data_IF_631931982114
#
_entry.id   IF_631931982114
#
_cell.length_a   1.000
_cell.length_b   1.000
_cell.length_c   1.000
_cell.angle_alpha   90.00
_cell.angle_beta   90.00
_cell.angle_gamma   90.00
#
_symmetry.space_group_name_H-M   'P 1'
#
loop_
_entity.id
_entity.type
_entity.pdbx_description
1 polymer ?
#
# COMPACT_ATOMS: atom_id res chain seq x y z
N UNK A 1 49.97 13.59 31.02
CA UNK A 1 49.64 15.16 31.95
C UNK A 1 48.62 14.73 32.43
N UNK A 2 48.71 14.43 34.00
CA UNK A 2 48.88 14.71 35.22
C UNK A 2 48.18 15.62 35.73
N UNK A 3 47.47 14.49 36.70
CA UNK A 3 47.72 14.46 38.33
C UNK A 3 46.04 15.04 39.09
N UNK A 4 45.69 14.35 39.89
CA UNK A 4 45.99 13.99 40.71
C UNK A 4 44.84 14.13 42.02
N UNK A 5 44.51 13.22 42.67
CA UNK A 5 44.65 12.79 44.39
C UNK A 5 43.75 13.74 45.07
N UNK A 6 43.12 13.54 45.90
CA UNK A 6 42.91 13.55 47.20
C UNK A 6 41.89 12.87 48.19
N UNK A 7 41.71 11.77 48.67
CA UNK A 7 41.91 11.29 49.93
C UNK A 7 41.14 12.32 51.01
N UNK A 8 40.78 12.16 52.45
CA UNK A 8 40.88 10.89 52.89
C UNK A 8 39.74 11.00 54.20
N UNK A 9 39.41 9.90 54.86
CA UNK A 9 39.33 9.86 55.91
C UNK A 9 38.37 10.46 57.21
N UNK A 10 37.55 10.19 57.87
CA UNK A 10 37.87 8.80 59.18
C UNK A 10 37.20 9.27 60.29
N UNK A 11 36.57 8.12 60.55
CA UNK A 11 37.12 7.98 62.06
C UNK A 11 35.28 7.77 62.51
N UNK A 12 34.87 6.91 63.26
CA UNK A 12 35.22 6.17 64.27
C UNK A 12 35.06 6.63 66.17
N UNK A 13 33.70 6.18 66.37
CA UNK A 13 33.73 5.70 67.73
C UNK A 13 32.19 6.42 68.31
N UNK A 14 31.45 5.90 69.26
CA UNK A 14 32.09 4.70 70.23
C UNK A 14 30.28 4.41 71.18
N UNK A 15 30.01 3.52 71.22
CA UNK A 15 29.97 2.46 72.38
C UNK A 15 28.86 3.52 73.43
N UNK A 16 28.08 2.70 73.86
CA UNK A 16 27.91 1.54 74.69
C UNK A 16 27.06 2.08 76.02
N UNK A 17 26.46 1.23 76.65
CA UNK A 17 25.81 0.89 78.19
C UNK A 17 24.57 1.40 78.45
N UNK A 18 23.95 1.03 78.83
CA UNK A 18 23.32 0.26 80.58
C UNK A 18 22.39 0.37 80.13
N UNK A 19 22.10 -1.34 80.10
CA UNK A 19 21.31 -2.68 81.33
C UNK A 19 20.62 -1.98 82.24
N UNK A 20 19.63 -2.91 82.80
CA UNK A 20 19.05 -2.97 83.99
C UNK A 20 17.83 -2.08 84.31
N UNK A 21 17.01 -3.10 84.54
CA UNK A 21 15.76 -3.34 85.26
C UNK A 21 14.71 -3.81 85.11
N UNK A 22 14.19 -5.21 85.20
CA UNK A 22 13.92 -6.06 86.40
C UNK A 22 12.69 -5.65 86.91
N UNK A 23 11.57 -6.42 86.79
CA UNK A 23 10.93 -7.06 87.53
C UNK A 23 9.72 -7.11 88.15
N UNK A 24 8.38 -8.04 88.23
CA UNK A 24 7.93 -7.80 89.14
C UNK A 24 6.64 -7.03 89.03
N UNK A 25 5.40 -7.39 89.10
CA UNK A 25 4.53 -8.24 89.51
C UNK A 25 3.00 -8.79 89.70
N UNK A 26 2.56 -9.82 89.15
CA UNK A 26 1.47 -11.13 89.22
C UNK A 26 0.44 -10.34 90.07
N UNK A 27 -0.82 -10.98 88.99
CA UNK A 27 -2.26 -11.37 89.52
C UNK A 27 -3.09 -10.68 89.85
N UNK A 28 -3.62 -11.19 89.11
CA UNK A 28 -5.22 -10.85 88.82
C UNK A 28 -6.24 -11.66 87.99
N UNK A 29 -6.63 -13.02 88.26
CA UNK A 29 -7.34 -13.80 87.54
C UNK A 29 -8.87 -13.17 88.38
N UNK A 30 -9.37 -12.98 87.00
CA UNK A 30 -10.82 -13.20 86.85
C UNK A 30 -11.84 -13.74 85.64
N UNK A 31 -12.48 -14.28 86.29
CA UNK A 31 -13.47 -15.44 85.80
C UNK A 31 -14.86 -14.94 84.43
N UNK A 32 -14.21 -15.19 83.41
CA UNK A 32 -15.53 -14.55 82.47
C UNK A 32 -15.33 -15.83 81.16
N UNK A 33 -16.97 -16.09 81.24
CA UNK A 33 -16.95 -17.08 80.47
C UNK A 33 -17.03 -16.46 78.88
N UNK A 34 -16.42 -17.36 78.29
CA UNK A 34 -16.22 -17.10 76.92
C UNK A 34 -17.52 -17.66 76.20
N UNK A 35 -18.04 -17.01 75.47
CA UNK A 35 -19.55 -17.44 74.25
C UNK A 35 -18.89 -17.73 73.38
N UNK A 36 -18.25 -18.92 72.54
CA UNK A 36 -17.79 -19.86 71.55
C UNK A 36 -18.56 -18.93 70.44
N UNK A 37 -18.27 -17.66 69.56
CA UNK A 37 -18.94 -17.32 68.23
C UNK A 37 -17.67 -17.31 67.35
N UNK A 38 -18.43 -19.25 66.93
CA UNK A 38 -17.77 -19.51 65.66
C UNK A 38 -18.24 -19.09 64.17
N UNK A 39 -17.85 -17.92 64.27
CA UNK A 39 -18.10 -17.33 62.82
C UNK A 39 -16.80 -16.88 62.11
N UNK A 40 -16.30 -17.88 61.55
CA UNK A 40 -15.09 -18.11 60.68
C UNK A 40 -16.09 -17.58 59.37
N UNK A 41 -15.87 -16.27 59.36
CA UNK A 41 -15.64 -15.21 58.27
C UNK A 41 -14.80 -16.52 57.42
N UNK A 42 -14.91 -17.29 56.54
CA UNK A 42 -14.12 -17.78 55.06
C UNK A 42 -14.00 -16.10 54.54
N UNK A 43 -12.67 -16.24 54.49
CA UNK A 43 -12.43 -15.25 53.91
C UNK A 43 -12.06 -15.62 52.72
N UNK A 44 -13.05 -14.53 51.71
CA UNK A 44 -13.30 -15.34 50.24
C UNK A 44 -11.84 -14.86 48.98
N UNK A 45 -11.16 -16.00 49.53
CA UNK A 45 -9.83 -15.93 48.62
C UNK A 45 -9.78 -15.87 47.38
N UNK A 46 -10.95 -15.86 46.44
CA UNK A 46 -11.39 -15.91 45.26
C UNK A 46 -10.68 -14.16 44.26
N UNK A 47 -9.93 -14.70 43.47
CA UNK A 47 -9.10 -13.85 42.94
C UNK A 47 -10.29 -13.15 41.83
N UNK A 48 -10.53 -11.67 41.79
CA UNK A 48 -11.23 -11.31 40.89
C UNK A 48 -10.78 -11.11 39.63
N UNK A 49 -11.47 -11.53 38.77
CA UNK A 49 -11.13 -11.73 37.19
C UNK A 49 -12.70 -11.30 36.27
N UNK A 50 -11.80 -10.69 35.46
CA UNK A 50 -12.49 -9.96 33.91
C UNK A 50 -12.86 -11.01 32.85
N UNK A 51 -13.80 -11.19 32.72
CA UNK A 51 -13.91 -12.47 31.20
C UNK A 51 -14.43 -11.89 30.07
N UNK A 52 -14.34 -12.20 29.11
CA UNK A 52 -15.46 -11.93 28.07
C UNK A 52 -15.60 -13.38 27.53
N UNK A 53 -16.90 -13.38 26.72
CA UNK A 53 -17.82 -14.11 25.45
C UNK A 53 -16.82 -14.53 24.63
N UNK A 54 -15.88 -15.80 23.59
CA UNK A 54 -15.82 -15.92 22.33
C UNK A 54 -16.96 -15.71 21.75
N UNK A 55 -16.23 -15.15 20.70
CA UNK A 55 -16.89 -14.35 19.76
C UNK A 55 -16.41 -15.27 18.60
N UNK A 56 -17.64 -15.67 17.45
CA UNK A 56 -17.29 -15.83 16.05
C UNK A 56 -17.52 -15.02 15.00
N UNK A 57 -16.40 -14.31 14.16
CA UNK A 57 -16.78 -13.30 13.39
C UNK A 57 -15.69 -13.46 11.94
N UNK A 58 -15.93 -13.04 10.83
CA UNK A 58 -14.58 -12.89 9.99
C UNK A 58 -13.08 -12.06 10.48
N UNK A 59 -12.46 -13.24 10.25
CA UNK A 59 -10.94 -12.93 10.46
C UNK A 59 -10.05 -12.39 9.05
N UNK A 60 -9.41 -11.88 9.09
CA UNK A 60 -8.13 -11.69 7.74
C UNK A 60 -7.02 -11.51 8.02
N UNK A 61 -6.10 -12.37 7.32
CA UNK A 61 -5.18 -12.04 7.31
C UNK A 61 -4.53 -11.19 6.36
N UNK A 62 -3.73 -9.84 6.22
CA UNK A 62 -2.95 -9.09 5.41
C UNK A 62 -1.65 -9.30 5.83
N UNK A 63 -0.96 -8.99 4.55
CA UNK A 63 0.14 -8.11 4.09
C UNK A 63 0.21 -7.07 4.30
N UNK A 64 1.09 -5.72 5.31
CA UNK A 64 1.18 -4.22 5.09
C UNK A 64 2.32 -4.11 4.63
N UNK A 65 2.12 -3.29 3.53
CA UNK A 65 3.52 -2.59 2.99
C UNK A 65 3.40 -0.99 2.48
N UNK A 66 4.06 -0.37 2.25
CA UNK A 66 4.11 0.76 2.14
C UNK A 66 4.29 0.71 0.23
N UNK A 67 3.94 1.66 -0.62
CA UNK A 67 4.51 2.37 -1.68
C UNK A 67 4.32 3.67 -1.92
N UNK A 68 4.56 4.07 -2.93
CA UNK A 68 4.39 5.26 -4.07
C UNK A 68 2.73 5.07 -4.55
N UNK A 69 2.08 6.29 -4.86
CA UNK A 69 1.30 5.73 -5.93
C UNK A 69 1.81 6.34 -6.96
N UNK A 70 1.89 5.61 -8.40
CA UNK A 70 2.14 6.14 -9.57
C UNK A 70 1.08 5.86 -10.62
N UNK A 71 1.62 6.62 -11.81
CA UNK A 71 0.59 6.82 -12.80
C UNK A 71 0.73 5.19 -13.50
N UNK A 72 0.01 4.90 -13.99
CA UNK A 72 -0.24 3.73 -14.54
C UNK A 72 0.72 3.19 -16.21
N UNK A 73 0.70 4.69 -16.62
CA UNK A 73 1.49 5.03 -17.74
C UNK A 73 1.89 6.54 -17.97
N UNK A 74 3.11 7.04 -18.49
CA UNK A 74 3.34 8.45 -18.48
C UNK A 74 4.09 8.64 -19.78
N UNK A 75 3.63 9.50 -20.96
CA UNK A 75 4.45 9.86 -21.80
C UNK A 75 5.09 11.30 -22.06
N UNK A 76 6.17 11.43 -21.99
CA UNK A 76 6.65 12.91 -23.00
C UNK A 76 6.44 12.78 -23.98
N UNK A 77 5.76 13.90 -24.43
CA UNK A 77 5.79 14.04 -25.73
C UNK A 77 6.62 15.32 -26.36
N UNK A 78 6.97 14.74 -27.70
CA UNK A 78 8.51 15.23 -28.00
C UNK A 78 7.85 16.15 -29.28
N UNK A 79 8.51 17.23 -29.77
CA UNK A 79 8.63 17.17 -30.96
C UNK A 79 9.35 16.58 -31.92
N UNK A 80 8.26 15.92 -33.46
CA UNK A 80 9.19 15.63 -34.52
C UNK A 80 9.79 16.09 -35.11
N UNK A 81 9.21 17.12 -35.78
CA UNK A 81 10.09 18.40 -36.45
C UNK A 81 10.22 19.21 -35.72
N UNK A 82 10.89 20.72 -36.44
CA UNK A 82 11.13 22.09 -35.67
C UNK A 82 10.04 22.91 -36.31
N UNK A 83 10.02 24.16 -35.34
CA UNK A 83 8.90 24.67 -35.98
C UNK A 83 8.53 26.04 -34.77
N UNK A 84 7.87 26.49 -35.34
CA UNK A 84 6.98 27.71 -34.25
C UNK A 84 5.65 27.76 -34.04
N UNK A 85 5.79 27.30 -32.67
CA UNK A 85 4.14 27.06 -31.93
C UNK A 85 3.16 27.95 -32.31
N UNK A 86 2.27 27.48 -33.11
CA UNK A 86 1.39 28.71 -34.12
C UNK A 86 -0.06 28.41 -32.66
N UNK A 87 -0.33 27.67 -32.39
CA UNK A 87 -2.02 27.18 -31.88
C UNK A 87 -1.20 25.89 -30.35
N UNK A 88 -2.22 26.12 -29.46
CA UNK A 88 -2.40 25.33 -28.42
C UNK A 88 -3.56 25.13 -27.75
N UNK A 89 -4.41 23.81 -28.02
CA UNK A 89 -5.27 23.79 -27.71
C UNK A 89 -5.87 23.24 -26.78
N UNK A 90 -4.67 22.55 -25.61
CA UNK A 90 -5.20 22.13 -24.63
C UNK A 90 -3.95 23.03 -23.10
N UNK A 91 -4.25 22.69 -22.08
CA UNK A 91 -3.79 23.42 -20.79
C UNK A 91 -3.52 22.00 -19.80
N UNK A 92 -2.79 22.42 -18.91
CA UNK A 92 -2.58 21.51 -17.68
C UNK A 92 -3.63 21.15 -16.83
N UNK A 93 -3.89 20.13 -16.83
CA UNK A 93 -5.21 19.63 -16.10
C UNK A 93 -6.18 19.02 -17.12
N UNK A 94 -6.18 19.24 -18.52
CA UNK A 94 -6.85 19.19 -19.64
C UNK A 94 -6.89 17.34 -19.75
N UNK A 95 -8.12 16.75 -19.92
CA UNK A 95 -8.03 15.34 -19.92
C UNK A 95 -7.99 15.60 -21.66
N UNK A 96 -6.92 14.34 -22.05
CA UNK A 96 -7.07 14.27 -23.54
C UNK A 96 -7.13 12.80 -23.87
N UNK A 97 -7.48 12.53 -25.01
CA UNK A 97 -7.32 11.21 -25.55
C UNK A 97 -6.63 10.79 -26.77
N UNK A 98 -6.09 9.62 -26.81
CA UNK A 98 -4.99 8.73 -27.92
C UNK A 98 -5.42 9.65 -29.31
N UNK A 99 -4.38 10.25 -29.88
CA UNK A 99 -4.09 10.28 -31.24
C UNK A 99 -4.74 11.97 -31.05
N UNK A 100 -5.41 13.04 -30.27
CA UNK A 100 -5.80 14.27 -29.61
C UNK A 100 -4.57 15.29 -30.22
N UNK A 101 -5.06 16.73 -30.73
CA UNK A 101 -3.86 17.30 -31.08
C UNK A 101 -4.02 18.02 -30.13
N UNK A 102 -3.24 18.23 -29.76
CA UNK A 102 -2.45 19.31 -28.50
C UNK A 102 -1.76 20.79 -28.47
N UNK A 103 -1.38 20.69 -29.76
CA UNK A 103 -0.44 22.27 -30.22
C UNK A 103 -0.35 21.98 -31.91
N UNK A 104 -0.19 23.03 -32.33
CA UNK A 104 0.18 22.86 -33.77
C UNK A 104 1.10 23.55 -34.35
N UNK A 105 2.41 23.46 -34.70
CA UNK A 105 3.34 24.29 -35.33
C UNK A 105 3.16 24.36 -36.67
N UNK A 106 4.39 25.89 -37.00
CA UNK A 106 4.23 26.52 -38.02
C UNK A 106 4.76 25.32 -39.53
N UNK A 107 3.71 24.86 -40.58
CA UNK A 107 3.72 23.76 -41.18
C UNK A 107 3.93 24.58 -42.99
N UNK A 108 3.62 25.89 -42.64
CA UNK A 108 3.74 26.31 -44.11
C UNK A 108 4.79 25.87 -45.37
N UNK A 109 5.80 25.75 -44.78
CA UNK A 109 7.22 25.55 -45.72
C UNK A 109 6.71 24.13 -46.18
N UNK A 110 6.31 23.33 -45.32
CA UNK A 110 6.38 21.65 -45.36
C UNK A 110 4.65 21.48 -46.24
N UNK A 111 3.98 22.04 -46.11
CA UNK A 111 2.75 22.34 -47.03
C UNK A 111 2.53 22.54 -48.60
N UNK A 112 3.82 23.71 -48.65
CA UNK A 112 4.48 24.06 -50.02
C UNK A 112 5.27 22.77 -50.65
N UNK A 113 6.32 22.50 -49.46
CA UNK A 113 7.12 20.99 -50.11
C UNK A 113 6.32 19.52 -50.59
N UNK A 114 5.16 19.67 -49.89
CA UNK A 114 3.80 18.40 -50.19
C UNK A 114 3.31 18.71 -51.30
N UNK A 115 2.93 20.17 -51.53
CA UNK A 115 2.05 20.33 -53.19
C UNK A 115 3.01 20.14 -54.21
N UNK A 116 3.96 21.03 -54.07
CA UNK A 116 5.77 20.51 -55.04
C UNK A 116 5.44 19.18 -55.67
N UNK A 117 5.78 18.57 -54.64
CA UNK A 117 5.66 16.87 -54.58
C UNK A 117 4.39 16.38 -55.10
N UNK A 118 3.09 16.39 -54.77
CA UNK A 118 2.18 15.62 -55.11
C UNK A 118 2.22 16.38 -57.03
N UNK A 119 2.56 17.46 -57.30
CA UNK A 119 2.68 17.91 -58.73
C UNK A 119 3.32 17.18 -59.34
N UNK A 120 4.45 16.82 -59.42
CA UNK A 120 5.15 15.84 -59.62
C UNK A 120 5.02 14.77 -59.57
N UNK A 121 4.30 14.01 -58.39
CA UNK A 121 3.68 12.75 -58.79
C UNK A 121 2.82 12.50 -59.97
N UNK A 122 1.49 13.00 -59.89
CA UNK A 122 0.67 13.36 -60.79
C UNK A 122 1.00 13.65 -62.17
N UNK A 123 2.07 13.76 -62.42
CA UNK A 123 3.10 14.20 -63.44
C UNK A 123 3.51 12.62 -63.90
N UNK A 124 3.75 12.19 -62.77
CA UNK A 124 4.61 10.99 -63.09
C UNK A 124 3.61 9.69 -63.91
N UNK A 125 2.64 9.78 -62.77
CA UNK A 125 1.21 9.07 -62.65
C UNK A 125 0.99 9.37 -64.34
N UNK A 126 0.54 10.20 -65.02
CA UNK A 126 0.18 10.53 -66.57
C UNK A 126 1.23 9.85 -67.26
N UNK A 127 2.92 10.45 -66.95
CA UNK A 127 3.30 9.78 -67.88
C UNK A 127 3.38 8.08 -67.91
N UNK A 128 3.90 7.81 -66.88
CA UNK A 128 4.00 6.12 -66.88
C UNK A 128 1.97 5.61 -67.30
N UNK A 129 1.02 5.70 -67.64
CA UNK A 129 0.15 5.38 -67.81
C UNK A 129 0.00 5.46 -69.52
N UNK A 130 0.82 6.83 -70.10
CA UNK A 130 1.03 6.58 -71.18
C UNK A 130 1.50 5.91 -71.76
N UNK A 131 2.95 5.38 -71.17
CA UNK A 131 4.36 4.74 -71.54
C UNK A 131 3.91 3.17 -71.64
N UNK A 132 2.84 2.69 -70.86
CA UNK A 132 2.03 1.79 -70.35
C UNK A 132 1.18 1.31 -71.72
N UNK A 133 0.38 2.45 -71.64
CA UNK A 133 -1.19 1.91 -73.59
C UNK A 133 0.08 1.89 -74.28
N UNK A 134 1.16 2.59 -74.76
CA UNK A 134 2.34 2.70 -75.77
C UNK A 134 2.76 1.11 -76.02
N UNK A 135 3.34 0.59 -74.57
CA UNK A 135 3.84 -0.60 -74.56
C UNK A 135 3.23 -1.70 -74.98
N UNK A 136 1.54 -1.38 -74.77
CA UNK A 136 0.41 -3.05 -74.85
C UNK A 136 0.37 -2.44 -76.16
N UNK A 137 0.18 -1.21 -77.08
CA UNK A 137 0.49 -1.38 -78.49
C UNK A 137 1.66 -1.57 -79.18
N UNK A 138 2.89 -2.18 -78.37
CA UNK A 138 3.56 -2.46 -79.02
C UNK A 138 4.73 -1.11 -79.77
N UNK A 139 4.24 -0.10 -78.99
CA UNK A 139 4.88 1.49 -79.68
C UNK A 139 6.05 1.52 -78.92
N UNK A 140 6.37 1.19 -77.72
CA UNK A 140 7.27 1.37 -77.29
C UNK A 140 8.28 -0.09 -76.39
N UNK A 141 9.27 -0.06 -75.90
CA UNK A 141 9.73 -0.76 -75.17
C UNK A 141 9.41 -1.85 -74.27
N UNK A 142 9.14 -2.35 -73.29
CA UNK A 142 8.28 -2.78 -72.25
C UNK A 142 9.67 -2.53 -71.26
N UNK A 143 10.45 -1.95 -71.22
CA UNK A 143 11.28 -1.45 -70.19
C UNK A 143 11.25 -0.09 -69.83
N UNK A 144 10.41 0.62 -70.91
CA UNK A 144 10.21 1.74 -70.97
C UNK A 144 9.51 2.18 -70.00
N UNK A 145 8.45 1.16 -70.32
CA UNK A 145 7.29 1.48 -68.93
C UNK A 145 7.46 0.71 -67.20
N UNK A 146 8.63 -0.60 -68.28
CA UNK A 146 9.13 -0.56 -66.73
C UNK A 146 9.65 0.52 -65.34
N UNK A 147 10.72 1.38 -66.63
CA UNK A 147 11.30 2.30 -65.85
C UNK A 147 10.48 3.28 -65.29
N UNK A 148 9.54 3.71 -65.85
CA UNK A 148 8.59 4.65 -66.00
C UNK A 148 7.72 4.69 -64.40
N UNK A 149 7.64 3.10 -64.60
CA UNK A 149 6.84 2.68 -62.85
C UNK A 149 7.90 2.61 -61.89
N UNK A 150 9.08 2.49 -61.58
CA UNK A 150 9.81 2.77 -60.86
C UNK A 150 10.22 3.93 -60.64
N UNK A 151 9.92 5.13 -61.46
CA UNK A 151 10.09 6.34 -61.26
C UNK A 151 9.07 6.63 -60.55
N UNK A 152 7.95 6.60 -61.12
CA UNK A 152 6.45 6.78 -60.03
C UNK A 152 6.56 6.32 -58.64
N UNK A 153 7.11 5.10 -58.56
CA UNK A 153 7.38 4.58 -56.97
C UNK A 153 8.00 5.20 -56.45
N UNK A 154 9.54 5.48 -56.85
CA UNK A 154 10.39 6.44 -55.93
C UNK A 154 9.32 7.59 -55.42
N UNK A 155 9.08 8.58 -56.08
CA UNK A 155 8.22 9.99 -56.01
C UNK A 155 6.96 9.56 -55.02
N UNK A 156 5.94 8.63 -55.43
CA UNK A 156 5.25 8.36 -54.21
C UNK A 156 5.82 8.19 -52.37
N UNK A 157 7.17 6.98 -52.97
CA UNK A 157 7.59 7.00 -51.70
C UNK A 157 8.08 8.78 -51.14
N UNK A 158 8.46 9.46 -51.83
CA UNK A 158 8.57 11.01 -51.49
C UNK A 158 8.04 11.63 -51.27
N UNK A 159 6.55 11.44 -52.12
CA UNK A 159 5.50 11.87 -51.40
C UNK A 159 4.41 11.82 -50.25
N UNK A 160 4.95 10.45 -50.13
CA UNK A 160 4.17 9.63 -48.82
C UNK A 160 5.33 10.10 -47.29
N UNK A 161 6.51 10.40 -47.47
CA UNK A 161 7.51 11.30 -46.74
C UNK A 161 7.10 12.60 -46.75
N UNK A 162 6.86 13.23 -47.37
CA UNK A 162 6.68 14.31 -47.30
C UNK A 162 5.38 14.86 -46.23
N UNK A 163 4.42 14.29 -46.62
CA UNK A 163 2.78 14.28 -46.24
C UNK A 163 3.01 13.81 -44.52
N UNK A 164 3.85 12.70 -44.07
CA UNK A 164 4.46 12.41 -42.92
C UNK A 164 4.93 13.83 -42.21
N UNK A 165 5.67 14.30 -42.73
CA UNK A 165 6.64 15.35 -42.40
C UNK A 165 5.50 16.46 -42.13
N UNK A 166 4.64 16.85 -42.65
CA UNK A 166 3.57 17.82 -42.65
C UNK A 166 2.73 17.58 -41.59
N UNK A 167 2.48 15.78 -41.52
CA UNK A 167 1.74 14.97 -40.62
C UNK A 167 2.33 15.36 -38.79
N UNK A 168 3.56 16.07 -38.53
CA UNK A 168 4.35 16.29 -37.30
C UNK A 168 4.08 17.32 -37.13
N UNK A 169 3.81 18.01 -37.63
CA UNK A 169 3.63 19.73 -37.24
C UNK A 169 2.27 19.61 -36.12
N UNK A 170 2.17 18.50 -35.85
CA UNK A 170 0.49 18.33 -35.63
C UNK A 170 0.85 17.25 -33.98
N UNK A 171 1.03 18.31 -33.11
CA UNK A 171 1.54 17.29 -31.44
C UNK A 171 0.72 17.14 -30.93
N UNK A 172 0.50 15.47 -31.18
CA UNK A 172 -0.53 14.88 -30.99
C UNK A 172 -0.15 13.77 -29.39
N UNK A 173 -1.11 13.54 -28.45
CA UNK A 173 -0.92 12.53 -27.29
C UNK A 173 -1.17 10.95 -28.23
N UNK A 174 0.41 10.38 -27.43
CA UNK A 174 0.30 9.48 -27.88
C UNK A 174 -0.72 8.00 -26.92
N UNK A 175 -0.81 8.53 -25.55
CA UNK A 175 -1.75 7.79 -24.93
C UNK A 175 -2.97 8.83 -24.17
N UNK A 176 -4.00 8.20 -24.25
CA UNK A 176 -5.44 9.23 -23.02
C UNK A 176 -5.06 9.32 -21.71
N UNK A 177 -5.28 10.32 -21.09
CA UNK A 177 -4.69 10.58 -19.77
C UNK A 177 -5.21 12.29 -19.34
N UNK A 178 -4.56 12.79 -18.93
CA UNK A 178 -4.24 14.29 -18.23
C UNK A 178 -2.74 14.73 -18.29
N UNK A 179 -3.18 15.90 -19.40
CA UNK A 179 -1.85 17.12 -19.18
C UNK A 179 -1.29 17.60 -18.11
N UNK A 180 0.07 17.00 -17.79
CA UNK A 180 0.36 16.78 -16.12
C UNK A 180 1.64 18.07 -16.42
N UNK A 181 2.39 18.10 -17.10
CA UNK A 181 3.29 19.53 -17.47
C UNK A 181 3.13 19.93 -19.12
N UNK A 182 3.36 21.20 -19.28
CA UNK A 182 3.15 21.86 -20.82
C UNK A 182 4.65 22.61 -20.79
N UNK A 183 5.68 22.24 -21.54
CA UNK A 183 7.08 22.73 -21.81
C UNK A 183 6.68 23.68 -22.91
N UNK A 184 5.95 24.22 -23.74
CA UNK A 184 5.87 25.11 -24.59
C UNK A 184 4.82 26.14 -24.55
N UNK A 185 5.38 27.19 -25.27
CA UNK A 185 4.53 28.68 -25.46
C UNK A 185 4.01 29.32 -26.65
N UNK A 186 2.97 29.43 -26.95
CA UNK A 186 2.82 30.19 -28.56
C UNK A 186 3.81 31.10 -28.81
N UNK A 187 4.29 31.23 -30.17
CA UNK A 187 5.30 31.33 -30.63
C UNK A 187 7.03 30.93 -30.09
N UNK A 188 6.93 29.86 -29.76
CA UNK A 188 7.87 29.41 -29.09
C UNK A 188 8.52 28.89 -30.95
N UNK A 189 9.89 28.88 -30.75
CA UNK A 189 10.53 28.01 -32.24
C UNK A 189 11.21 26.94 -31.13
N UNK A 190 10.54 25.49 -31.81
CA UNK A 190 10.76 24.11 -31.25
C UNK A 190 11.86 23.86 -32.00
N UNK A 191 12.98 22.31 -31.83
CA UNK A 191 13.67 21.78 -32.66
C UNK A 191 13.00 20.44 -32.39
N UNK A 192 13.54 19.02 -33.43
CA UNK A 192 13.32 17.64 -32.91
C UNK A 192 13.67 17.77 -31.86
N UNK A 193 13.10 16.38 -30.98
CA UNK A 193 13.20 16.06 -30.02
C UNK A 193 12.97 16.96 -28.56
N UNK A 194 12.69 18.44 -28.78
CA UNK A 194 12.57 18.94 -27.80
C UNK A 194 11.06 18.67 -26.71
N UNK A 195 10.64 18.60 -25.30
CA UNK A 195 10.30 18.07 -25.14
C UNK A 195 8.47 19.50 -24.77
N UNK A 196 7.38 18.80 -25.16
CA UNK A 196 6.38 19.57 -25.36
C UNK A 196 5.41 19.67 -24.49
N UNK A 197 4.46 18.16 -24.27
CA UNK A 197 3.55 17.70 -22.50
C UNK A 197 4.29 16.46 -22.66
N UNK A 198 3.70 16.47 -20.58
CA UNK A 198 3.61 15.17 -20.55
C UNK A 198 2.04 15.14 -20.25
N UNK A 199 1.90 13.77 -20.64
CA UNK A 199 0.55 12.73 -20.55
C UNK A 199 0.64 11.73 -19.79
N UNK A 200 0.21 11.76 -18.91
CA UNK A 200 0.09 10.84 -17.67
C UNK A 200 -1.60 10.24 -17.58
N UNK A 201 -1.57 8.89 -17.53
CA UNK A 201 -2.77 8.02 -17.26
C UNK A 201 -2.62 7.94 -15.76
N UNK A 202 -4.09 8.70 -15.61
CA UNK A 202 -4.58 8.35 -13.67
C UNK A 202 -5.51 7.02 -13.29
N UNK A 203 -5.75 6.44 -14.51
CA UNK A 203 -6.94 5.10 -14.67
C UNK A 203 -6.70 4.05 -15.04
N UNK A 204 -6.43 3.07 -14.37
CA UNK A 204 -6.30 2.81 -12.96
C UNK A 204 -4.84 3.13 -12.54
N UNK A 205 -4.74 3.77 -11.63
CA UNK A 205 -3.11 4.52 -10.31
C UNK A 205 -2.67 3.13 -9.91
N UNK A 206 -1.64 2.80 -10.36
CA UNK A 206 -0.75 1.65 -9.67
C UNK A 206 0.11 2.10 -7.79
N UNK A 207 0.21 0.75 -7.70
CA UNK A 207 1.17 0.85 -6.21
C UNK A 207 1.99 -0.44 -6.82
N UNK A 208 3.36 0.11 -6.68
CA UNK A 208 4.09 -1.02 -6.40
C UNK A 208 4.75 -1.57 -5.09
N UNK A 209 4.39 -2.59 -4.31
CA UNK A 209 4.07 -3.20 -2.99
C UNK A 209 5.40 -4.25 -2.94
N UNK A 210 6.77 -3.73 -2.46
CA UNK A 210 8.02 -4.65 -2.43
C UNK A 210 7.55 -5.66 -1.27
N UNK A 211 7.50 -6.58 -1.52
CA UNK A 211 7.21 -7.92 -0.46
C UNK A 211 8.41 -9.06 -0.14
N UNK A 212 8.76 -9.36 0.71
CA UNK A 212 9.92 -10.28 1.06
C UNK A 212 10.08 -11.87 0.39
N UNK A 213 10.77 -12.67 0.12
CA UNK A 213 10.56 -13.90 -0.99
C UNK A 213 9.46 -14.87 0.36
N UNK A 214 9.61 -14.19 1.34
CA UNK A 214 9.22 -15.78 2.51
C UNK A 214 7.90 -15.92 2.34
N UNK A 215 7.01 -14.43 2.10
CA UNK A 215 5.67 -13.95 1.99
C UNK A 215 5.29 -14.65 0.44
N UNK A 216 5.98 -15.14 -0.50
CA UNK A 216 5.49 -15.16 -1.96
C UNK A 216 4.46 -16.23 -2.01
N UNK A 217 4.35 -17.34 -1.74
CA UNK A 217 3.23 -18.22 -1.30
C UNK A 217 2.45 -17.89 -0.77
N UNK A 218 2.01 -16.25 -0.24
CA UNK A 218 0.73 -16.21 0.29
C UNK A 218 0.37 -15.11 -0.82
N UNK A 219 0.70 -14.44 -1.61
CA UNK A 219 0.73 -13.78 -2.33
C UNK A 219 0.19 -14.25 -4.06
N UNK A 220 -0.98 -14.18 -4.73
CA UNK A 220 -1.30 -14.36 -5.66
C UNK A 220 -2.15 -13.13 -6.32
N UNK A 221 -2.45 -12.68 -7.77
CA UNK A 221 -3.00 -12.39 -8.53
C UNK A 221 -4.44 -12.33 -8.24
N UNK A 222 -5.67 -10.93 -8.41
CA UNK A 222 -6.72 -11.27 -8.05
C UNK A 222 -6.96 -10.96 -6.38
N UNK A 223 -6.01 -10.67 -5.72
CA UNK A 223 -6.06 -10.49 -3.63
C UNK A 223 -6.57 -9.04 -3.86
N UNK A 224 -7.48 -8.91 -3.04
CA UNK A 224 -7.81 -7.19 -2.54
C UNK A 224 -6.89 -6.95 -1.58
N UNK A 225 -7.06 -5.51 -1.87
CA UNK A 225 -6.07 -4.65 -1.43
C UNK A 225 -6.98 -3.60 -0.99
N UNK A 226 -6.24 -3.38 0.36
CA UNK A 226 -7.39 -1.85 0.92
C UNK A 226 -6.07 -0.65 1.15
N UNK A 227 -5.72 -0.08 -0.02
CA UNK A 227 -4.77 1.22 -0.23
C UNK A 227 -5.41 2.45 1.00
N UNK A 228 -4.38 2.93 1.97
CA UNK A 228 -4.90 3.69 2.85
C UNK A 228 -3.98 5.12 2.54
N UNK A 229 -4.49 5.95 1.95
CA UNK A 229 -3.32 7.61 2.06
C UNK A 229 -3.74 8.04 3.05
N UNK A 230 -2.50 8.55 4.27
CA UNK A 230 -2.57 8.78 4.71
C UNK A 230 -2.66 10.26 4.81
N UNK A 231 -1.66 10.60 3.52
CA UNK A 231 -2.22 12.68 3.06
C UNK A 231 -3.76 12.97 3.11
N UNK A 232 -4.62 12.09 2.68
CA UNK A 232 -6.21 12.31 2.51
C UNK A 232 -6.22 11.86 4.12
N UNK A 233 -6.20 11.97 5.00
CA UNK A 233 -6.45 11.71 6.24
C UNK A 233 -6.82 10.61 6.58
N UNK A 234 -6.48 9.56 6.16
CA UNK A 234 -6.72 7.88 6.25
C UNK A 234 -7.90 7.28 5.21
N UNK A 235 -8.12 7.96 4.06
CA UNK A 235 -9.06 7.23 3.00
C UNK A 235 -8.91 6.48 2.54
N UNK A 236 -9.55 5.64 2.59
CA UNK A 236 -9.66 3.97 2.02
C UNK A 236 -9.86 3.22 0.64
N UNK A 237 -8.90 3.52 -0.40
CA UNK A 237 -9.11 3.00 -1.66
C UNK A 237 -8.94 1.42 -2.30
N UNK A 238 -10.10 0.94 -2.54
CA UNK A 238 -10.14 -0.54 -3.00
C UNK A 238 -9.00 -0.88 -4.02
N UNK A 239 -8.14 -1.57 -3.81
CA UNK A 239 -6.99 -2.22 -4.76
C UNK A 239 -7.01 -3.85 -5.13
N UNK A 240 -6.53 -4.05 -6.09
CA UNK A 240 -6.47 -5.59 -6.43
C UNK A 240 -4.73 -5.53 -7.11
N UNK A 241 -4.08 -6.72 -6.67
CA UNK A 241 -2.86 -6.97 -7.18
C UNK A 241 -3.16 -7.81 -8.59
N UNK A 242 -2.73 -6.67 -9.71
CA UNK A 242 -3.22 -7.28 -11.19
C UNK A 242 -1.84 -8.07 -11.42
N UNK A 243 -0.89 -8.19 -10.93
CA UNK A 243 0.90 -9.14 -11.20
C UNK A 243 1.63 -8.91 -10.20
N UNK A 244 2.14 -10.35 -10.27
CA UNK A 244 3.07 -10.07 -9.52
C UNK A 244 4.48 -10.26 -10.23
N UNK A 245 5.70 -9.67 -9.96
CA UNK A 245 6.84 -10.20 -10.67
C UNK A 245 7.26 -11.60 -10.43
N UNK A 246 7.77 -12.01 -11.60
CA UNK A 246 8.33 -13.33 -11.80
C UNK A 246 9.83 -13.77 -10.90
N UNK A 247 10.60 -12.59 -11.12
CA UNK A 247 11.59 -12.36 -10.45
C UNK A 247 11.98 -11.68 -9.01
N UNK A 248 12.93 -12.10 -8.04
CA UNK A 248 13.65 -11.84 -6.72
C UNK A 248 14.40 -10.45 -6.89
N UNK A 249 14.46 -9.55 -6.49
CA UNK A 249 15.61 -8.69 -6.54
C UNK A 249 16.38 -9.41 -5.66
N UNK A 250 17.59 -9.58 -6.07
CA UNK A 250 18.50 -10.23 -5.47
C UNK A 250 19.65 -9.38 -4.20
N UNK A 251 18.97 -7.88 -4.48
CA UNK A 251 19.90 -6.68 -3.57
C UNK A 251 18.97 -6.75 -2.31
N UNK A 252 17.57 -6.46 -2.65
CA UNK A 252 16.81 -6.60 -1.41
C UNK A 252 15.91 -7.83 -0.81
N UNK A 253 16.16 -8.83 -1.74
CA UNK A 253 15.45 -10.48 -1.03
C UNK A 253 14.15 -9.95 -1.34
N UNK A 254 13.23 -9.11 -2.05
CA UNK A 254 11.96 -8.80 -2.35
C UNK A 254 12.14 -9.15 -3.86
N UNK A 255 10.29 -9.40 -4.21
CA UNK A 255 9.56 -9.57 -5.10
C UNK A 255 8.57 -8.01 -5.27
N UNK A 256 8.04 -7.68 -6.49
CA UNK A 256 7.00 -6.65 -6.63
C UNK A 256 5.92 -7.02 -6.85
N UNK A 257 4.93 -7.07 -6.26
CA UNK A 257 3.48 -6.95 -6.63
C UNK A 257 2.93 -5.50 -7.00
N UNK A 258 2.48 -5.62 -7.89
CA UNK A 258 1.53 -4.97 -8.60
C UNK A 258 0.38 -4.60 -8.48
N UNK A 259 -0.32 -3.39 -7.51
CA UNK A 259 -1.42 -3.10 -6.88
C UNK A 259 -1.83 -2.19 -7.96
N UNK A 260 -3.15 -2.61 -8.66
CA UNK A 260 -4.20 -1.48 -9.57
C UNK A 260 -5.04 -0.54 -8.59
N UNK A 261 -5.19 0.52 -8.31
CA UNK A 261 -6.15 1.24 -7.54
C UNK A 261 -7.17 2.24 -8.40
N UNK A 262 -7.78 1.85 -8.75
CA UNK A 262 -9.24 2.56 -9.68
C UNK A 262 -9.38 3.68 -8.17
N UNK A 263 -9.56 5.13 -9.04
CA UNK A 263 -9.93 6.15 -8.44
C UNK A 263 -10.83 6.98 -9.04
N UNK A 264 -11.87 6.64 -8.99
CA UNK A 264 -13.24 7.20 -9.99
C UNK A 264 -13.24 9.12 -9.23
N UNK A 265 -13.11 9.05 -8.40
CA UNK A 265 -12.72 10.39 -7.20
C UNK A 265 -12.02 10.99 -7.89
N UNK A 266 -10.69 10.96 -8.03
CA UNK A 266 -9.63 11.67 -8.62
C UNK A 266 -8.95 12.30 -7.11
N UNK A 267 -8.93 11.97 -6.17
CA UNK A 267 -8.54 12.26 -4.93
C UNK A 267 -6.96 12.03 -5.40
N UNK A 268 -6.44 10.54 -5.50
CA UNK A 268 -5.42 9.97 -5.61
C UNK A 268 -4.74 10.82 -6.18
N UNK A 269 -3.12 11.22 -6.04
CA UNK A 269 -2.06 11.82 -6.94
C UNK A 269 -0.78 11.08 -6.88
N UNK A 270 -0.39 10.73 -8.32
CA UNK A 270 1.09 10.02 -8.23
C UNK A 270 1.92 10.80 -7.49
N UNK A 271 2.95 10.02 -6.87
CA UNK A 271 3.72 10.54 -5.99
C UNK A 271 3.57 10.55 -4.34
N UNK A 272 2.23 10.28 -3.95
CA UNK A 272 1.45 10.00 -2.46
C UNK A 272 1.88 8.41 -2.43
N UNK A 273 2.50 8.85 -1.05
CA UNK A 273 2.47 7.65 -0.13
C UNK A 273 1.35 6.82 0.32
N UNK A 274 1.32 5.73 -0.16
CA UNK A 274 0.15 5.00 0.34
C UNK A 274 0.68 3.63 1.59
N UNK A 275 -0.31 3.16 2.55
CA UNK A 275 -0.02 1.74 3.28
C UNK A 275 -0.86 0.66 2.33
N UNK A 276 -0.42 -0.14 1.72
CA UNK A 276 -0.89 -1.43 0.91
C UNK A 276 -1.16 -2.56 2.07
N UNK A 277 -2.74 -2.77 2.25
CA UNK A 277 -3.15 -3.90 3.35
C UNK A 277 -3.60 -5.03 2.03
N UNK A 278 -2.72 -5.80 1.67
CA UNK A 278 -2.93 -6.89 0.76
C UNK A 278 -3.87 -8.27 1.82
N UNK A 279 -5.25 -8.67 1.27
CA UNK A 279 -5.63 -10.03 2.57
C UNK A 279 -5.30 -10.73 1.50
N UNK A 280 -4.21 -11.62 1.91
CA UNK A 280 -3.90 -12.78 1.41
C UNK A 280 -4.82 -14.13 1.82
N UNK A 281 -5.84 -14.28 3.33
CA UNK A 281 -6.01 -15.10 3.72
C UNK A 281 -7.48 -14.83 4.37
N UNK A 282 -8.70 -15.14 4.72
CA UNK A 282 -9.93 -14.88 4.87
C UNK A 282 -10.62 -16.18 5.80
N UNK A 283 -11.21 -16.05 6.66
CA UNK A 283 -12.30 -16.91 7.23
C UNK A 283 -13.25 -16.53 7.70
N UNK A 284 -14.19 -16.69 7.23
CA UNK A 284 -15.37 -16.03 7.55
C UNK A 284 -15.94 -16.16 9.13
N UNK A 285 -16.27 -17.29 9.75
CA UNK A 285 -16.28 -18.14 11.09
C UNK A 285 -15.52 -18.42 11.62
N UNK A 286 -14.39 -17.33 12.18
CA UNK A 286 -13.04 -17.97 12.62
C UNK A 286 -13.72 -17.48 14.16
N UNK A 287 -13.00 -18.52 15.20
CA UNK A 287 -13.94 -18.38 16.69
C UNK A 287 -12.34 -17.32 17.38
N UNK A 288 -12.90 -16.34 17.46
CA UNK A 288 -11.59 -15.14 18.37
C UNK A 288 -11.70 -14.91 19.70
N UNK A 289 -10.29 -14.97 19.98
CA UNK A 289 -10.20 -14.42 21.32
C UNK A 289 -9.33 -12.85 21.37
N UNK A 290 -9.26 -11.86 22.13
CA UNK A 290 -8.88 -11.04 22.78
C UNK A 290 -6.27 -11.66 22.67
N UNK A 291 -5.99 -11.27 22.35
CA UNK A 291 -4.58 -11.31 22.29
C UNK A 291 -4.41 -11.27 23.76
N UNK A 292 -4.69 -10.08 24.43
CA UNK A 292 -4.74 -10.13 26.50
C UNK A 292 -4.91 -11.31 26.71
N UNK A 293 -6.41 -12.48 26.63
CA UNK A 293 -6.02 -13.35 27.10
C UNK A 293 -5.07 -14.59 27.32
N UNK A 294 -4.62 -14.58 25.97
CA UNK A 294 -3.29 -15.73 25.66
C UNK A 294 -2.44 -15.68 26.26
N UNK A 295 -2.03 -16.48 27.41
CA UNK A 295 -1.06 -16.79 28.33
C UNK A 295 0.29 -17.88 27.37
N UNK A 296 1.54 -17.64 26.63
CA UNK A 296 2.50 -17.98 26.44
C UNK A 296 2.95 -18.50 27.08
N UNK A 297 3.55 -19.76 27.78
CA UNK A 297 4.60 -20.16 28.45
C UNK A 297 5.64 -21.52 27.68
N UNK A 298 6.81 -21.58 27.65
CA UNK A 298 7.37 -22.58 27.22
C UNK A 298 7.42 -22.63 25.53
N UNK A 299 6.38 -21.55 24.90
CA UNK A 299 6.37 -22.07 23.42
C UNK A 299 4.54 -22.70 23.60
N UNK A 300 3.87 -22.89 25.09
CA UNK A 300 2.94 -23.31 24.46
C UNK A 300 1.78 -22.32 25.38
N UNK A 301 1.11 -22.05 24.19
CA UNK A 301 -0.28 -21.09 23.97
C UNK A 301 -1.61 -21.94 25.27
N UNK A 302 -2.26 -20.57 25.78
CA UNK A 302 -2.95 -21.08 26.74
C UNK A 302 -3.56 -20.37 27.68
N UNK A 303 -5.00 -20.24 27.79
CA UNK A 303 -6.10 -19.09 28.11
C UNK A 303 -6.53 -19.36 29.48
N UNK A 304 -7.00 -19.13 30.65
CA UNK A 304 -7.82 -19.44 31.44
C UNK A 304 -9.34 -19.06 31.36
N UNK A 305 -10.35 -20.04 31.36
CA UNK A 305 -11.45 -20.02 31.38
C UNK A 305 -12.40 -20.93 32.80
N UNK A 306 -13.57 -19.77 32.97
CA UNK A 306 -14.20 -19.99 34.29
C UNK A 306 -15.04 -21.08 33.92
N UNK A 307 -14.71 -21.90 34.69
CA UNK A 307 -15.81 -23.39 34.74
C UNK A 307 -16.80 -23.23 36.80
N UNK A 308 -17.73 -22.48 36.54
CA UNK A 308 -18.18 -23.02 38.02
C UNK A 308 -17.29 -22.36 39.38
N UNK A 309 -17.01 -21.38 38.54
CA UNK A 309 -16.26 -20.17 39.95
C UNK A 309 -14.83 -20.41 39.87
N UNK A 310 -14.37 -21.61 39.13
CA UNK A 310 -12.58 -22.14 39.12
C UNK A 310 -12.01 -21.35 37.64
N UNK A 311 -11.10 -21.08 37.90
CA UNK A 311 -9.93 -20.71 36.93
C UNK A 311 -9.43 -22.26 36.30
N UNK A 312 -9.83 -22.74 35.09
CA UNK A 312 -9.05 -23.77 34.34
C UNK A 312 -8.08 -23.49 33.08
N UNK A 313 -6.92 -23.40 33.23
CA UNK A 313 -6.18 -23.51 32.34
C UNK A 313 -6.40 -24.42 31.24
N UNK A 314 -6.60 -23.96 29.91
CA UNK A 314 -6.44 -25.01 28.65
C UNK A 314 -5.80 -24.57 27.23
N UNK A 315 -4.97 -25.74 27.08
CA UNK A 315 -4.20 -24.95 25.82
C UNK A 315 -5.31 -24.97 25.01
N UNK A 316 -4.56 -23.99 23.88
CA UNK A 316 -5.08 -23.68 22.90
C UNK A 316 -4.01 -23.91 21.44
N UNK A 317 -4.74 -24.17 20.30
CA UNK A 317 -3.91 -23.44 19.41
C UNK A 317 -4.14 -22.74 18.64
N UNK A 318 -3.61 -21.40 18.18
CA UNK A 318 -4.02 -20.38 17.27
C UNK A 318 -3.57 -20.54 15.90
N UNK A 319 -4.59 -19.59 15.35
CA UNK A 319 -4.46 -19.81 14.00
C UNK A 319 -4.04 -18.17 13.74
N UNK A 320 -5.11 -17.12 12.26
CA UNK A 320 -4.64 -16.13 12.48
C UNK A 320 -5.06 -15.17 13.31
N UNK A 321 -3.96 -13.55 13.38
CA UNK A 321 -3.91 -12.85 14.35
C UNK A 321 -4.45 -11.28 13.49
N UNK A 322 -5.17 -10.43 13.97
CA UNK A 322 -5.47 -9.33 13.57
C UNK A 322 -6.23 -8.69 14.29
N UNK A 323 -5.68 -7.17 14.16
CA UNK A 323 -6.36 -6.21 14.97
C UNK A 323 -6.69 -6.15 16.44
N UNK A 324 -5.72 -6.80 17.19
CA UNK A 324 -5.57 -7.42 18.52
C UNK A 324 -6.67 -8.79 18.78
N UNK A 325 -6.97 -8.96 17.71
CA UNK A 325 -7.47 -10.58 18.15
C UNK A 325 -6.80 -11.68 17.31
N UNK A 326 -7.34 -13.01 17.81
CA UNK A 326 -6.52 -14.04 17.36
C UNK A 326 -7.25 -15.36 17.63
N UNK A 327 -7.09 -15.78 16.32
CA UNK A 327 -8.26 -16.95 15.90
C UNK A 327 -7.97 -18.25 16.92
N UNK A 328 -8.88 -18.59 17.46
CA UNK A 328 -8.44 -20.35 18.16
C UNK A 328 -8.99 -21.53 17.10
N UNK A 329 -8.03 -21.95 16.89
CA UNK A 329 -8.25 -23.22 15.98
C UNK A 329 -8.66 -24.72 16.40
N UNK A 330 -7.90 -24.69 17.63
CA UNK A 330 -8.32 -26.06 18.74
C UNK A 330 -8.50 -25.74 20.46
N UNK A 331 -8.88 -26.61 20.68
CA UNK A 331 -8.90 -26.01 22.17
C UNK A 331 -10.06 -25.69 23.02
N UNK A 332 -10.91 -25.14 22.17
CA UNK A 332 -12.13 -24.21 22.83
C UNK A 332 -13.25 -24.36 21.89
N UNK A 333 -14.51 -24.53 22.66
CA UNK A 333 -15.91 -24.76 21.93
C UNK A 333 -16.85 -23.62 21.31
N UNK A 334 -16.13 -22.24 22.18
CA UNK A 334 -17.13 -21.23 21.75
C UNK A 334 -18.10 -20.86 22.33
N UNK A 335 -18.58 -21.46 23.58
CA UNK A 335 -19.32 -21.14 24.35
C UNK A 335 -18.91 -20.68 26.21
N UNK A 336 -17.52 -20.85 26.10
CA UNK A 336 -16.76 -21.25 27.35
C UNK A 336 -16.75 -19.08 27.86
N UNK A 337 -16.52 -18.99 28.41
CA UNK A 337 -16.31 -17.83 29.36
C UNK A 337 -14.76 -17.34 29.59
N UNK A 338 -13.70 -16.68 29.06
CA UNK A 338 -12.82 -16.41 28.51
C UNK A 338 -11.94 -15.26 30.28
N UNK A 339 -10.83 -16.06 30.76
CA UNK A 339 -10.38 -14.61 31.58
C UNK A 339 -9.45 -13.63 30.67
N UNK A 340 -9.70 -12.00 30.13
CA UNK A 340 -8.78 -11.37 29.98
C UNK A 340 -8.29 -10.54 30.94
N UNK A 341 -8.57 -10.14 32.20
CA UNK A 341 -7.95 -9.22 33.18
C UNK A 341 -7.90 -10.17 34.40
N UNK A 342 -6.58 -10.42 35.14
CA UNK A 342 -6.72 -10.90 36.75
C UNK A 342 -5.70 -12.18 36.18
N UNK A 343 -5.33 -12.76 35.37
CA UNK A 343 -4.63 -14.09 34.79
C UNK A 343 -3.58 -13.99 34.87
N UNK A 344 -3.02 -13.50 35.72
CA UNK A 344 -1.23 -13.14 36.22
C UNK A 344 -1.39 -14.14 37.70
N UNK A 345 -0.89 -15.25 37.67
CA UNK A 345 -0.77 -15.97 39.13
C UNK A 345 -2.25 -16.93 39.50
N UNK A 346 -3.15 -16.84 38.71
CA UNK A 346 -3.83 -17.79 38.22
C UNK A 346 -3.43 -19.65 38.09
N UNK A 347 -3.59 -20.15 39.26
CA UNK A 347 -3.64 -21.33 38.73
C UNK A 347 -4.60 -22.50 38.61
N UNK A 348 -4.60 -23.31 38.04
CA UNK A 348 -6.09 -24.67 37.46
C UNK A 348 -6.63 -25.12 38.72
N UNK A 349 -7.51 -24.63 39.31
CA UNK A 349 -9.04 -24.68 40.20
C UNK A 349 -8.42 -23.88 41.13
N UNK A 350 -7.93 -22.64 41.36
CA UNK A 350 -7.83 -20.86 41.94
C UNK A 350 -9.45 -20.72 41.56
N UNK A 351 -10.01 -20.45 43.20
CA UNK A 351 -11.43 -20.03 42.99
C UNK A 351 -11.77 -18.60 42.58
N UNK A 352 -12.52 -17.94 41.54
CA UNK A 352 -12.69 -16.88 40.78
C UNK A 352 -14.28 -16.23 41.03
N UNK A 353 -13.72 -15.18 41.43
CA UNK A 353 -15.10 -13.94 41.20
C UNK A 353 -15.04 -13.11 39.95
N UNK A 354 -16.02 -13.16 39.34
CA UNK A 354 -16.26 -12.50 38.06
C UNK A 354 -16.73 -11.49 38.56
N UNK A 355 -15.95 -10.06 37.84
CA UNK A 355 -16.00 -9.01 38.38
C UNK A 355 -16.54 -8.57 36.51
N UNK A 356 -18.04 -8.50 36.59
CA UNK A 356 -18.28 -7.89 35.27
C UNK A 356 -18.38 -5.76 35.23
N UNK A 357 -17.39 -5.68 33.91
CA UNK A 357 -17.07 -4.45 33.99
C UNK A 357 -18.16 -3.75 32.91
N UNK A 358 -19.69 -3.48 33.88
CA UNK A 358 -20.86 -2.83 33.10
C UNK A 358 -20.48 -1.85 32.61
N UNK A 359 -19.19 -0.87 33.56
CA UNK A 359 -18.80 0.52 33.55
C UNK A 359 -17.55 1.19 33.30
N UNK A 360 -17.36 0.88 32.07
CA UNK A 360 -16.41 2.01 31.65
C UNK A 360 -16.67 1.50 29.84
N UNK A 361 -17.01 3.12 30.05
CA UNK A 361 -17.03 3.56 28.15
C UNK A 361 -15.48 3.83 28.12
N UNK A 362 -15.45 2.78 26.88
CA UNK A 362 -14.15 2.97 25.81
C UNK A 362 -14.51 4.54 25.16
N UNK A 363 -13.44 5.70 25.97
CA UNK A 363 -13.60 6.89 25.21
C UNK A 363 -13.12 8.06 26.34
N UNK A 364 -11.26 7.74 26.21
CA UNK A 364 -10.45 8.89 26.61
C UNK A 364 -9.57 9.83 26.00
N UNK A 365 -10.14 9.75 24.80
CA UNK A 365 -8.99 10.82 23.86
C UNK A 365 -8.18 11.74 24.95
N UNK A 366 -7.08 11.62 25.31
CA UNK A 366 -6.10 12.26 25.95
C UNK A 366 -5.75 13.81 25.16
N UNK A 367 -7.02 15.03 25.27
CA UNK A 367 -6.20 16.09 24.72
C UNK A 367 -5.06 16.77 25.34
N UNK A 368 -3.47 16.26 24.64
CA UNK A 368 -2.67 17.38 24.92
C UNK A 368 -2.76 18.77 24.90
N UNK A 369 -2.70 19.52 25.19
CA UNK A 369 -2.60 21.00 25.10
C UNK A 369 -1.25 21.52 24.11
#
# INVERSE_FOLDING_TARGET
MTIQHRRLSARMSAAALVLLAAAALASGCSNGKAKDKDGAEAQDTSVPVEVQPLKRAPMVAVYSGTAPIEANDDAEVVAKVGGEVRQIFVEEGDTVHAGQVLARLDGDRLRLDLAQTEANLRKLERDYKRQLELSEKGLVAKGTAENAKYDLDALRAAYDSAQLELSYTEIRAPIPGVVSARHIKIGNTIKPNDPTFKVTNLDPLIAFVHVPEKEFRKLAPGQVADVVVDALGGEHFPGTISRISPTVDPQTGTFRARVEVPDATRHLKPGMFARVNIVYERRDNALQLPRNAILDADGEQSVFIVVKNKAEQRRITTGLANNGWIEVLNGLKGDERIVVVGQAGLKSGTAVKVVDDKARPVGGQAQAK
#
